data_IF_273812730466
#
_entry.id   IF_273812730466
#
_cell.length_a   1.000
_cell.length_b   1.000
_cell.length_c   1.000
_cell.angle_alpha   90.00
_cell.angle_beta   90.00
_cell.angle_gamma   90.00
#
_symmetry.space_group_name_H-M   'P 1'
#
loop_
_entity.id
_entity.type
_entity.pdbx_description
1 polymer ?
#
# COMPACT_ATOMS: atom_id res chain seq x y z
N UNK A 1 -8.90 -77.46 20.64
CA UNK A 1 -8.31 -76.53 21.67
C UNK A 1 -7.17 -75.53 21.00
N UNK A 2 -7.70 -74.43 21.14
CA UNK A 2 -6.61 -73.19 20.51
C UNK A 2 -7.24 -72.31 19.28
N UNK A 3 -8.46 -71.09 19.89
CA UNK A 3 -9.22 -70.06 18.97
C UNK A 3 -8.32 -68.97 18.70
N UNK A 4 -8.31 -68.83 17.58
CA UNK A 4 -7.38 -67.62 16.57
C UNK A 4 -8.74 -66.54 16.38
N UNK A 5 -8.60 -65.62 17.23
CA UNK A 5 -9.40 -64.45 16.84
C UNK A 5 -8.57 -63.35 15.80
N UNK A 6 -9.41 -62.91 15.17
CA UNK A 6 -8.76 -62.08 14.02
C UNK A 6 -9.25 -60.62 14.13
N UNK A 7 -8.29 -59.94 13.79
CA UNK A 7 -7.90 -58.66 13.98
C UNK A 7 -8.45 -57.91 13.09
N UNK A 8 -9.97 -57.59 12.42
CA UNK A 8 -9.99 -56.31 11.93
C UNK A 8 -9.23 -54.96 11.87
N UNK A 9 -8.97 -55.02 10.38
CA UNK A 9 -8.32 -53.17 10.43
C UNK A 9 -9.31 -52.32 10.21
N UNK A 10 -9.67 -51.64 11.05
CA UNK A 10 -10.06 -50.47 10.14
C UNK A 10 -9.58 -49.14 10.15
N UNK A 11 -9.77 -49.43 8.82
CA UNK A 11 -9.51 -47.73 8.03
C UNK A 11 -10.66 -46.82 7.62
N UNK A 12 -10.24 -46.10 8.75
CA UNK A 12 -11.21 -45.04 8.40
C UNK A 12 -11.07 -43.68 7.65
N UNK A 13 -11.33 -44.01 6.53
CA UNK A 13 -11.66 -42.80 5.61
C UNK A 13 -11.85 -41.32 6.10
N UNK A 14 -11.34 -40.18 6.64
CA UNK A 14 -12.11 -39.37 6.97
C UNK A 14 -12.40 -37.85 5.94
N UNK A 15 -13.48 -37.83 5.34
CA UNK A 15 -14.10 -37.04 4.58
C UNK A 15 -13.81 -35.70 5.35
N UNK A 16 -13.24 -34.98 4.29
CA UNK A 16 -13.23 -33.03 4.77
C UNK A 16 -14.40 -32.86 4.58
N UNK A 17 -15.08 -32.39 6.05
CA UNK A 17 -16.20 -31.71 6.19
C UNK A 17 -16.05 -30.14 5.81
N UNK A 18 -16.92 -30.03 5.00
CA UNK A 18 -16.93 -28.42 4.32
C UNK A 18 -17.88 -27.71 5.16
N UNK A 19 -17.31 -26.98 6.15
CA UNK A 19 -17.89 -26.16 7.45
C UNK A 19 -18.80 -25.15 6.55
N UNK A 20 -20.07 -25.68 6.33
CA UNK A 20 -20.75 -24.47 5.81
C UNK A 20 -20.68 -23.41 7.48
N UNK A 21 -20.63 -22.20 6.89
CA UNK A 21 -20.64 -21.03 7.99
C UNK A 21 -22.15 -20.38 7.86
N UNK A 22 -22.95 -20.73 8.65
CA UNK A 22 -24.44 -20.41 8.30
C UNK A 22 -23.80 -19.17 9.40
N UNK A 23 -24.71 -17.71 8.90
CA UNK A 23 -24.70 -16.48 9.16
C UNK A 23 -26.09 -16.80 10.14
N UNK A 24 -26.34 -16.06 11.39
CA UNK A 24 -28.01 -15.96 11.39
C UNK A 24 -28.52 -14.76 10.70
N UNK A 25 -29.20 -15.04 10.27
CA UNK A 25 -30.51 -14.13 9.63
C UNK A 25 -31.25 -12.94 10.61
N UNK A 26 -30.74 -11.70 10.48
CA UNK A 26 -31.45 -11.57 11.80
C UNK A 26 -33.07 -10.75 10.58
N UNK A 27 -34.26 -11.01 11.12
CA UNK A 27 -35.20 -10.44 10.04
C UNK A 27 -35.29 -9.56 10.73
N UNK A 28 -35.63 -8.30 9.96
CA UNK A 28 -36.29 -6.93 9.94
C UNK A 28 -37.68 -7.21 9.34
N UNK A 29 -39.03 -6.90 10.10
CA UNK A 29 -40.29 -6.67 9.92
C UNK A 29 -40.16 -5.40 9.40
N UNK A 30 -40.85 -5.74 8.02
CA UNK A 30 -41.51 -4.62 6.36
C UNK A 30 -42.43 -3.55 7.43
N UNK A 31 -42.49 -2.01 6.97
CA UNK A 31 -43.21 -1.22 7.25
C UNK A 31 -43.21 -0.92 5.15
N UNK A 32 -44.51 -0.92 4.81
CA UNK A 32 -45.09 -0.25 4.18
C UNK A 32 -45.15 1.46 3.58
N UNK A 33 -44.56 1.76 2.79
CA UNK A 33 -45.34 3.25 2.09
C UNK A 33 -44.93 2.93 0.65
N UNK A 34 -46.05 3.73 0.03
CA UNK A 34 -46.12 3.43 -1.43
C UNK A 34 -45.26 4.45 -2.15
N UNK A 35 -45.19 4.47 -3.33
CA UNK A 35 -44.86 4.91 -4.57
C UNK A 35 -45.26 6.57 -4.81
N UNK A 36 -44.46 6.49 -6.02
CA UNK A 36 -44.34 7.61 -6.68
C UNK A 36 -42.77 7.36 -8.11
N UNK A 37 -43.68 7.40 -9.21
CA UNK A 37 -42.83 7.76 -10.25
C UNK A 37 -42.08 9.05 -10.09
N UNK A 38 -41.14 9.32 -11.23
CA UNK A 38 -40.87 10.14 -12.19
C UNK A 38 -39.64 10.14 -12.29
N UNK A 39 -39.37 10.33 -14.19
CA UNK A 39 -38.52 10.66 -15.07
C UNK A 39 -36.92 10.91 -14.51
N UNK A 40 -36.61 10.04 -15.45
CA UNK A 40 -35.06 10.44 -15.93
C UNK A 40 -34.66 11.17 -16.50
N UNK A 41 -34.20 12.55 -16.15
CA UNK A 41 -33.43 13.53 -16.62
C UNK A 41 -31.78 13.44 -16.57
N UNK A 42 -31.45 13.57 -17.72
CA UNK A 42 -29.86 13.56 -18.26
C UNK A 42 -29.09 14.95 -17.33
N UNK A 43 -28.45 14.54 -16.69
CA UNK A 43 -27.55 16.20 -15.67
C UNK A 43 -26.63 16.22 -17.11
N UNK A 44 -26.63 17.63 -17.34
CA UNK A 44 -25.83 18.27 -18.36
C UNK A 44 -24.30 18.54 -17.47
N UNK A 45 -23.73 18.39 -18.28
CA UNK A 45 -22.44 19.47 -17.76
C UNK A 45 -22.73 20.80 -17.50
N UNK A 46 -23.09 21.65 -16.47
CA UNK A 46 -23.14 22.55 -16.15
C UNK A 46 -21.48 23.46 -15.80
N UNK A 47 -20.87 23.20 -16.51
CA UNK A 47 -19.95 24.63 -15.93
C UNK A 47 -20.02 25.59 -15.45
N UNK A 48 -19.78 26.22 -14.26
CA UNK A 48 -20.29 27.78 -13.91
C UNK A 48 -18.42 28.08 -14.04
N UNK A 49 -18.33 29.39 -14.74
CA UNK A 49 -17.26 29.91 -14.78
C UNK A 49 -16.62 30.54 -13.48
N UNK A 50 -15.63 30.51 -13.11
CA UNK A 50 -15.09 31.16 -11.53
C UNK A 50 -14.95 32.42 -12.05
N UNK A 51 -15.23 33.76 -12.15
CA UNK A 51 -14.99 34.77 -12.40
C UNK A 51 -13.42 35.23 -12.10
N UNK A 52 -12.37 34.94 -13.14
CA UNK A 52 -11.10 35.61 -12.59
C UNK A 52 -10.88 36.83 -12.37
N UNK A 53 -10.59 37.18 -10.99
CA UNK A 53 -10.16 38.76 -10.81
C UNK A 53 -8.88 39.10 -11.62
N UNK A 54 -8.62 40.45 -11.78
CA UNK A 54 -7.52 40.52 -12.52
C UNK A 54 -6.03 40.72 -11.72
N UNK A 55 -5.67 40.21 -11.66
CA UNK A 55 -3.69 40.39 -10.82
C UNK A 55 -4.08 41.42 -11.22
N UNK A 56 -3.28 42.52 -10.32
CA UNK A 56 -2.62 43.96 -10.41
C UNK A 56 -1.23 43.79 -10.97
N UNK A 57 -1.28 44.53 -12.08
CA UNK A 57 0.07 44.78 -13.02
C UNK A 57 1.24 45.30 -11.59
N UNK A 58 2.43 44.71 -12.21
CA UNK A 58 3.84 45.28 -11.39
C UNK A 58 3.76 47.10 -12.00
N UNK A 59 4.34 48.55 -11.42
CA UNK A 59 4.26 49.28 -11.61
C UNK A 59 5.29 49.00 -12.42
N UNK A 60 5.40 50.14 -14.05
CA UNK A 60 6.48 50.33 -14.91
C UNK A 60 7.66 51.16 -14.04
N UNK A 61 8.58 50.69 -13.75
CA UNK A 61 9.49 51.88 -13.23
C UNK A 61 10.48 52.23 -14.67
N UNK A 62 9.88 53.84 -15.02
CA UNK A 62 10.50 54.69 -16.42
C UNK A 62 11.73 54.61 -15.59
N UNK A 63 13.01 54.15 -16.36
CA UNK A 63 13.94 54.18 -16.01
C UNK A 63 15.10 55.11 -17.09
N UNK A 64 14.52 56.68 -16.62
CA UNK A 64 14.97 57.80 -17.03
C UNK A 64 16.64 57.87 -17.67
N UNK A 65 17.19 57.81 -18.75
CA UNK A 65 18.81 57.94 -18.83
C UNK A 65 19.09 58.98 -18.50
N UNK A 66 20.43 58.67 -17.91
CA UNK A 66 21.07 60.16 -17.63
C UNK A 66 21.99 60.63 -18.63
N UNK A 67 22.03 61.65 -18.72
CA UNK A 67 22.47 62.46 -19.72
C UNK A 67 24.48 62.40 -19.66
N UNK A 68 24.84 62.22 -20.87
CA UNK A 68 26.56 61.80 -20.96
C UNK A 68 27.11 62.76 -20.24
N UNK A 69 28.00 62.48 -19.37
CA UNK A 69 29.13 63.69 -18.55
C UNK A 69 30.18 63.31 -19.48
N UNK A 70 30.70 65.10 -20.06
CA UNK A 70 31.72 65.27 -20.57
C UNK A 70 33.13 64.75 -19.93
N UNK A 71 34.09 64.23 -20.70
CA UNK A 71 35.33 64.18 -20.46
C UNK A 71 36.16 64.54 -19.30
N UNK A 72 36.11 63.55 -18.03
CA UNK A 72 37.06 63.80 -16.81
C UNK A 72 38.08 62.76 -17.54
N UNK A 73 39.17 63.64 -16.85
CA UNK A 73 40.74 62.88 -17.01
C UNK A 73 40.93 61.81 -16.18
N UNK A 74 41.18 60.67 -16.51
CA UNK A 74 41.50 59.60 -15.20
C UNK A 74 42.93 59.42 -15.15
N UNK A 75 43.42 59.66 -14.03
CA UNK A 75 45.03 59.48 -13.50
C UNK A 75 45.47 57.39 -14.06
N UNK A 76 46.49 57.41 -14.33
CA UNK A 76 46.95 56.21 -14.68
C UNK A 76 46.38 55.47 -13.59
N UNK A 77 45.99 54.09 -13.66
CA UNK A 77 45.84 53.32 -12.15
C UNK A 77 47.14 52.57 -12.32
N UNK A 78 48.06 52.43 -11.05
CA UNK A 78 48.69 51.85 -10.59
C UNK A 78 49.00 50.57 -10.95
N UNK A 79 49.94 50.04 -11.53
CA UNK A 79 50.04 48.82 -12.18
C UNK A 79 50.68 47.88 -10.92
N UNK A 80 49.47 47.22 -10.29
CA UNK A 80 49.56 45.83 -8.98
C UNK A 80 50.66 45.12 -9.56
N UNK A 81 52.02 45.21 -9.25
CA UNK A 81 53.17 43.78 -9.92
C UNK A 81 52.16 42.96 -8.77
N UNK A 82 51.47 42.15 -9.81
CA UNK A 82 51.04 40.35 -9.16
C UNK A 82 52.33 40.07 -8.85
N UNK A 83 53.06 39.86 -7.29
CA UNK A 83 54.14 38.87 -7.15
C UNK A 83 53.53 37.50 -6.91
N UNK A 84 54.03 36.47 -8.06
CA UNK A 84 53.21 35.20 -7.81
C UNK A 84 53.64 35.06 -6.22
N UNK A 85 52.99 34.29 -6.01
CA UNK A 85 52.71 33.41 -4.27
C UNK A 85 53.52 32.19 -4.44
N UNK A 86 55.33 32.64 -4.63
CA UNK A 86 55.71 30.99 -4.15
C UNK A 86 55.13 30.74 -3.10
N UNK A 87 54.32 29.37 -3.11
CA UNK A 87 53.91 28.71 -1.90
C UNK A 87 55.05 27.74 -1.65
N UNK A 88 55.91 27.98 -0.10
CA UNK A 88 56.55 27.36 0.35
C UNK A 88 55.92 25.76 -0.07
N UNK A 89 56.99 24.85 -0.73
CA UNK A 89 57.04 23.39 -0.18
C UNK A 89 56.55 23.18 1.23
N UNK A 90 56.98 23.43 1.72
CA UNK A 90 56.29 22.78 3.09
C UNK A 90 54.87 23.20 3.37
N UNK A 91 54.50 24.25 2.82
CA UNK A 91 52.87 25.13 2.71
C UNK A 91 52.36 23.84 1.89
N UNK A 92 52.65 23.40 1.13
CA UNK A 92 52.33 22.73 0.28
C UNK A 92 52.00 21.00 0.67
N UNK A 93 52.65 21.04 1.42
CA UNK A 93 52.53 19.41 2.36
C UNK A 93 52.03 19.67 2.85
N UNK A 94 51.59 20.62 3.88
CA UNK A 94 50.86 21.33 5.03
C UNK A 94 49.69 20.96 4.24
N UNK A 95 49.21 22.04 3.53
CA UNK A 95 47.83 21.53 2.46
C UNK A 95 47.48 20.11 2.13
N UNK A 96 48.52 19.49 2.11
CA UNK A 96 48.49 18.09 1.04
C UNK A 96 47.87 17.18 2.76
N UNK A 97 48.88 17.63 3.70
CA UNK A 97 48.11 16.90 4.82
C UNK A 97 47.04 17.11 5.79
N UNK A 98 46.40 18.19 5.49
CA UNK A 98 45.02 18.99 5.88
C UNK A 98 44.06 18.02 4.59
N UNK A 99 44.22 18.26 3.78
CA UNK A 99 43.24 17.32 2.38
C UNK A 99 43.31 15.89 2.86
N UNK A 100 44.29 15.49 3.07
CA UNK A 100 44.32 14.26 3.47
C UNK A 100 43.86 13.73 4.75
N UNK A 101 44.05 14.54 5.88
CA UNK A 101 43.41 13.98 7.10
C UNK A 101 41.95 14.35 7.22
N UNK A 102 41.35 15.20 6.06
CA UNK A 102 39.92 16.02 6.10
C UNK A 102 39.50 14.37 5.02
N UNK A 103 40.01 14.03 4.46
CA UNK A 103 39.66 12.87 3.55
C UNK A 103 39.35 11.70 4.05
N UNK A 104 40.58 11.32 5.27
CA UNK A 104 40.66 10.09 6.23
C UNK A 104 39.14 10.38 6.83
N UNK A 105 39.23 11.61 7.25
CA UNK A 105 37.78 11.54 8.67
C UNK A 105 36.90 11.80 8.32
N UNK A 106 36.51 11.56 6.66
CA UNK A 106 35.48 11.59 5.92
C UNK A 106 35.01 10.26 5.85
N UNK A 107 36.29 9.27 5.61
CA UNK A 107 35.99 8.29 5.14
C UNK A 107 35.83 7.13 6.52
N UNK A 108 36.27 8.33 7.51
CA UNK A 108 36.15 7.30 8.71
C UNK A 108 35.18 7.78 9.59
N UNK A 109 33.93 8.61 9.46
CA UNK A 109 32.35 8.79 9.96
C UNK A 109 32.06 6.86 9.40
N UNK A 110 32.04 6.57 10.82
CA UNK A 110 31.12 5.31 10.80
C UNK A 110 30.03 5.37 9.84
N UNK A 111 29.70 4.59 8.36
CA UNK A 111 28.60 4.70 8.23
C UNK A 111 27.93 3.70 8.89
N UNK A 112 27.11 3.94 9.06
CA UNK A 112 25.66 3.06 10.37
C UNK A 112 25.16 2.54 9.46
N UNK A 113 25.26 1.30 9.53
CA UNK A 113 24.20 0.54 8.26
C UNK A 113 22.98 0.64 8.86
N UNK A 114 21.61 1.14 7.83
CA UNK A 114 20.42 1.30 7.91
C UNK A 114 20.13 -0.03 8.25
N UNK A 115 20.84 -0.69 8.58
CA UNK A 115 20.09 -1.71 9.75
C UNK A 115 20.09 -1.73 11.48
N UNK A 116 21.31 -0.95 11.56
CA UNK A 116 21.32 -0.25 12.82
C UNK A 116 20.44 1.46 13.26
N UNK A 117 20.17 1.97 12.29
CA UNK A 117 19.20 2.94 12.48
C UNK A 117 17.78 2.40 12.72
N UNK A 118 17.15 1.68 12.15
CA UNK A 118 16.26 0.69 11.79
C UNK A 118 15.89 0.25 13.63
N UNK A 119 16.64 -0.39 13.97
CA UNK A 119 16.99 -1.59 15.64
C UNK A 119 16.62 -0.42 16.50
N UNK A 120 17.01 1.18 16.33
CA UNK A 120 17.27 1.93 17.12
C UNK A 120 15.86 2.34 17.71
N UNK A 121 14.97 2.59 16.69
CA UNK A 121 13.24 2.68 16.39
C UNK A 121 12.21 1.46 16.88
N UNK A 122 12.92 0.56 17.52
CA UNK A 122 12.39 -0.36 17.33
C UNK A 122 11.96 -0.82 19.03
N UNK A 123 10.26 -0.54 19.08
CA UNK A 123 9.82 -0.69 20.52
C UNK A 123 9.34 -1.71 21.12
N UNK A 124 10.17 -2.39 20.94
CA UNK A 124 10.38 -4.11 21.75
C UNK A 124 10.90 -4.85 21.22
N UNK A 125 11.08 -6.04 21.59
CA UNK A 125 11.63 -7.29 21.16
C UNK A 125 10.74 -7.76 19.81
N UNK A 126 11.58 -7.99 18.76
CA UNK A 126 10.38 -8.67 17.39
C UNK A 126 9.71 -9.40 17.92
N UNK A 127 8.46 -9.62 17.36
CA UNK A 127 7.47 -11.05 17.56
C UNK A 127 7.82 -12.41 16.77
N UNK A 128 8.89 -12.95 16.66
CA UNK A 128 9.15 -13.84 15.72
C UNK A 128 8.24 -15.05 15.97
N UNK A 129 7.46 -15.38 16.72
CA UNK A 129 7.23 -15.69 17.41
C UNK A 129 5.73 -15.73 16.01
N UNK A 130 5.60 -14.76 15.48
CA UNK A 130 4.61 -14.71 14.60
C UNK A 130 5.28 -15.05 13.27
N UNK A 131 4.21 -15.69 12.39
CA UNK A 131 4.42 -16.83 11.35
C UNK A 131 3.45 -16.00 10.08
N UNK A 132 2.41 -15.94 10.69
CA UNK A 132 1.14 -16.06 9.61
C UNK A 132 0.70 -14.60 9.46
N UNK A 133 1.21 -14.15 8.26
CA UNK A 133 0.17 -12.47 7.85
C UNK A 133 -1.31 -13.26 7.24
N UNK A 134 -2.45 -12.45 8.32
CA UNK A 134 -3.48 -12.30 7.35
C UNK A 134 -3.90 -10.95 6.79
N UNK A 135 -4.33 -10.49 5.90
CA UNK A 135 -4.34 -9.31 5.06
C UNK A 135 -5.85 -9.27 5.41
N UNK A 136 -6.53 -7.65 5.19
CA UNK A 136 -7.82 -7.65 5.00
C UNK A 136 -7.33 -6.34 3.87
N UNK A 137 -7.77 -6.37 2.81
CA UNK A 137 -7.78 -5.60 1.55
C UNK A 137 -8.87 -4.06 1.66
N UNK A 138 -8.12 -3.15 2.08
CA UNK A 138 -9.29 -1.73 2.22
C UNK A 138 -10.08 -1.47 0.65
N UNK A 139 -11.32 -0.83 0.41
CA UNK A 139 -12.04 -0.50 -0.45
C UNK A 139 -12.42 0.73 -0.79
N UNK A 140 -12.98 1.16 0.84
CA UNK A 140 -12.96 2.38 1.12
C UNK A 140 -12.74 2.71 2.71
N UNK A 141 -13.33 4.61 2.99
CA UNK A 141 -12.74 4.82 3.80
C UNK A 141 -13.92 5.55 4.98
N UNK A 142 -13.73 4.38 5.81
CA UNK A 142 -15.47 4.72 6.91
C UNK A 142 -14.73 6.01 7.79
N UNK A 143 -15.44 6.88 8.00
CA UNK A 143 -15.87 8.14 8.28
C UNK A 143 -16.03 8.74 9.73
N UNK A 144 -16.63 7.37 10.82
CA UNK A 144 -17.07 7.23 11.67
C UNK A 144 -18.43 7.58 11.83
N UNK A 145 -19.00 7.52 13.08
CA UNK A 145 -20.47 6.64 12.62
C UNK A 145 -21.45 6.34 13.80
N UNK A 146 -22.24 6.11 14.24
CA UNK A 146 -23.09 5.65 15.27
C UNK A 146 -23.70 4.41 14.98
N UNK A 147 -23.52 3.64 13.39
CA UNK A 147 -24.07 2.55 13.31
C UNK A 147 -22.92 1.78 12.91
N UNK A 148 -22.02 1.96 13.30
CA UNK A 148 -20.77 1.23 13.31
C UNK A 148 -20.52 0.83 11.42
N UNK A 149 -20.52 1.51 10.52
CA UNK A 149 -20.42 0.93 8.97
C UNK A 149 -21.83 0.46 8.38
N UNK A 150 -22.82 0.33 9.21
CA UNK A 150 -24.14 -0.31 8.47
C UNK A 150 -24.74 1.15 7.81
N UNK A 151 -24.38 1.90 7.93
CA UNK A 151 -25.09 3.15 7.06
C UNK A 151 -23.97 3.90 6.18
N UNK A 152 -24.33 3.42 5.01
CA UNK A 152 -23.51 3.98 4.11
C UNK A 152 -23.04 5.53 3.51
N UNK A 153 -23.49 6.30 4.58
CA UNK A 153 -23.55 7.94 4.82
C UNK A 153 -22.36 7.85 5.63
N UNK A 154 -21.99 6.99 6.65
CA UNK A 154 -20.80 6.77 7.04
C UNK A 154 -19.49 6.71 6.48
N UNK A 155 -19.54 5.97 4.93
CA UNK A 155 -18.43 5.72 4.28
C UNK A 155 -17.97 6.94 3.26
N UNK A 156 -16.96 7.16 3.15
CA UNK A 156 -16.07 8.10 1.65
C UNK A 156 -16.22 6.86 1.09
N UNK A 157 -17.51 6.60 -0.27
CA UNK A 157 -17.71 5.65 -1.03
C UNK A 157 -17.45 6.62 -2.68
N UNK A 158 -17.14 5.76 -3.58
CA UNK A 158 -17.46 6.24 -5.07
C UNK A 158 -18.58 5.89 -5.46
N UNK A 159 -19.04 6.05 -6.77
CA UNK A 159 -20.51 5.80 -7.27
C UNK A 159 -21.19 4.14 -7.74
N UNK A 160 -19.94 3.57 -8.11
CA UNK A 160 -19.70 1.98 -8.27
C UNK A 160 -19.94 1.34 -6.46
N UNK A 161 -19.62 2.30 -5.05
CA UNK A 161 -19.53 1.24 -4.12
C UNK A 161 -20.86 0.94 -3.43
N UNK A 162 -21.73 1.79 -4.09
CA UNK A 162 -23.24 1.41 -3.56
C UNK A 162 -23.44 0.35 -3.00
N UNK A 163 -24.52 0.06 -2.16
CA UNK A 163 -24.43 -1.17 -1.68
C UNK A 163 -23.03 -2.36 -1.09
N UNK A 164 -22.33 -1.53 -0.98
CA UNK A 164 -21.15 -2.06 -0.81
C UNK A 164 -20.48 -2.58 0.91
N UNK A 165 -21.15 -1.33 1.88
CA UNK A 165 -20.63 -1.36 3.21
C UNK A 165 -21.12 -2.40 3.85
N UNK A 166 -21.72 -2.98 4.10
CA UNK A 166 -21.93 -4.54 4.27
C UNK A 166 -20.67 -5.53 4.10
N UNK A 167 -20.75 -5.26 2.85
CA UNK A 167 -19.17 -6.47 2.39
C UNK A 167 -17.92 -5.56 3.35
N UNK A 168 -17.74 -4.84 2.90
CA UNK A 168 -16.58 -3.91 3.77
C UNK A 168 -16.18 -4.43 5.05
N UNK A 169 -17.38 -4.26 5.74
CA UNK A 169 -17.60 -4.69 6.98
C UNK A 169 -17.66 -6.61 7.23
N UNK A 170 -17.89 -7.02 6.18
CA UNK A 170 -17.89 -8.87 6.65
C UNK A 170 -16.35 -9.03 6.33
N UNK A 171 -15.67 -8.05 5.10
CA UNK A 171 -14.07 -8.23 5.24
C UNK A 171 -13.37 -8.20 6.37
N UNK A 172 -13.99 -6.95 7.09
CA UNK A 172 -13.41 -6.52 8.33
C UNK A 172 -13.50 -8.03 9.97
N UNK A 173 -14.57 -8.41 9.39
CA UNK A 173 -14.86 -9.54 10.62
C UNK A 173 -14.63 -10.61 10.37
N UNK A 174 -14.55 -10.89 8.79
CA UNK A 174 -13.80 -12.08 9.02
C UNK A 174 -12.09 -12.21 8.85
N UNK A 175 -11.49 -11.12 8.39
CA UNK A 175 -10.14 -10.94 8.56
C UNK A 175 -9.83 -11.20 10.17
N UNK A 176 -10.55 -10.59 11.25
CA UNK A 176 -10.24 -10.43 12.59
C UNK A 176 -10.75 -12.12 13.07
N UNK A 177 -11.75 -12.79 12.52
CA UNK A 177 -12.25 -14.39 13.11
C UNK A 177 -11.29 -14.87 12.72
N UNK A 178 -10.37 -14.76 11.09
CA UNK A 178 -9.02 -15.63 10.99
C UNK A 178 -8.04 -15.35 11.69
N UNK A 179 -7.52 -14.46 12.40
CA UNK A 179 -6.37 -14.40 13.06
C UNK A 179 -7.13 -14.56 14.29
N UNK A 180 -7.92 -14.85 15.05
CA UNK A 180 -8.53 -15.50 16.08
C UNK A 180 -8.21 -16.27 16.29
N UNK A 181 -8.20 -17.11 15.07
CA UNK A 181 -8.16 -18.94 15.02
C UNK A 181 -6.22 -19.00 15.36
N UNK A 182 -5.92 -18.51 14.92
CA UNK A 182 -4.12 -18.39 15.09
C UNK A 182 -3.19 -17.68 15.61
N UNK A 183 -2.86 -18.51 16.82
CA UNK A 183 -1.92 -16.72 17.82
C UNK A 183 -0.79 -16.68 16.91
N UNK A 184 -0.10 -17.45 16.28
CA UNK A 184 0.96 -16.82 15.46
C UNK A 184 0.43 -15.99 14.13
N UNK A 185 -0.36 -15.43 14.11
CA UNK A 185 -0.87 -14.38 12.78
C UNK A 185 -0.88 -13.52 13.55
N UNK A 186 -0.37 -12.44 12.74
CA UNK A 186 -0.45 -10.36 12.65
C UNK A 186 -1.62 -10.54 11.58
N UNK A 187 -2.61 -9.70 11.92
CA UNK A 187 -3.67 -9.03 10.91
C UNK A 187 -3.39 -7.88 10.39
N UNK A 188 -3.38 -7.69 9.65
CA UNK A 188 -2.45 -6.34 8.76
C UNK A 188 -3.82 -5.61 7.99
N UNK A 189 -4.52 -4.43 8.25
CA UNK A 189 -5.57 -3.78 7.63
C UNK A 189 -4.80 -2.86 6.29
N UNK A 190 -5.05 -2.95 5.60
CA UNK A 190 -4.40 -2.21 4.29
C UNK A 190 -5.03 -1.52 3.54
N UNK A 191 -4.85 -0.64 2.88
CA UNK A 191 -4.74 0.76 1.96
C UNK A 191 -4.91 2.54 2.50
N UNK A 192 -4.28 2.26 1.83
CA UNK A 192 -3.71 4.57 1.68
C UNK A 192 -4.55 5.39 1.82
N UNK A 193 -3.99 6.35 1.74
CA UNK A 193 -4.93 7.70 1.86
C UNK A 193 -5.24 7.97 0.44
N UNK A 194 -6.37 7.27 0.00
CA UNK A 194 -6.30 7.08 -1.52
C UNK A 194 -8.16 7.54 -2.01
N UNK A 195 -8.34 8.69 -1.30
CA UNK A 195 -9.63 9.60 -1.45
C UNK A 195 -9.62 11.33 -0.58
N UNK A 196 -8.78 11.95 -2.44
CA UNK A 196 -8.72 13.07 -1.56
C UNK A 196 -10.20 14.14 -0.77
N UNK A 197 -11.40 13.59 -1.28
CA UNK A 197 -12.18 13.92 -0.30
C UNK A 197 -12.85 13.66 0.93
N UNK A 198 -12.00 12.57 1.33
CA UNK A 198 -11.66 12.15 2.70
C UNK A 198 -11.09 12.73 3.51
N UNK A 199 -9.95 13.72 3.37
CA UNK A 199 -8.62 14.21 3.82
C UNK A 199 -7.84 12.94 4.24
N UNK A 200 -6.94 13.30 4.47
CA UNK A 200 -5.09 12.38 4.72
C UNK A 200 -6.08 11.64 5.67
N UNK A 201 -7.17 10.70 5.61
CA UNK A 201 -7.92 9.30 6.73
C UNK A 201 -7.07 7.95 5.20
N UNK A 202 -6.57 6.68 5.83
CA UNK A 202 -6.64 5.54 5.46
C UNK A 202 -7.38 4.56 5.29
N UNK A 203 -7.76 3.80 4.32
CA UNK A 203 -8.73 3.06 4.44
C UNK A 203 -8.45 2.54 5.26
N UNK A 204 -7.34 1.32 5.63
CA UNK A 204 -6.32 0.66 6.85
C UNK A 204 -6.26 1.12 8.02
N UNK A 205 -6.47 2.47 8.46
CA UNK A 205 -6.73 2.90 9.96
C UNK A 205 -8.35 2.69 9.82
N UNK A 206 -9.09 3.17 9.15
CA UNK A 206 -10.51 3.06 8.70
C UNK A 206 -11.16 1.79 9.18
N UNK A 207 -10.53 0.37 8.72
CA UNK A 207 -11.33 -0.69 9.36
C UNK A 207 -11.04 -0.98 10.59
N UNK A 208 -9.23 -0.44 10.97
CA UNK A 208 -8.69 -0.62 11.82
C UNK A 208 -9.62 -0.15 13.04
N UNK A 209 -9.83 1.14 13.20
CA UNK A 209 -11.05 1.96 14.21
C UNK A 209 -12.43 0.79 14.35
N UNK A 210 -12.72 0.98 12.74
CA UNK A 210 -14.14 0.52 13.01
C UNK A 210 -14.08 -0.75 13.20
N UNK A 211 -12.96 -2.47 13.28
CA UNK A 211 -13.40 -3.54 13.66
C UNK A 211 -12.77 -3.21 15.30
N UNK A 212 -11.89 -2.13 16.02
CA UNK A 212 -11.95 -1.55 17.81
C UNK A 212 -13.28 -1.15 17.66
N UNK A 213 -13.98 -0.09 17.37
CA UNK A 213 -15.53 0.16 17.51
C UNK A 213 -16.87 -0.63 17.64
N UNK A 214 -16.32 -1.63 17.13
CA UNK A 214 -17.50 -2.99 16.55
C UNK A 214 -17.12 -3.56 17.82
N UNK A 215 -16.04 -3.84 18.72
CA UNK A 215 -15.50 -4.71 19.62
C UNK A 215 -15.16 -5.84 18.94
N UNK A 216 -14.70 -6.14 17.95
CA UNK A 216 -14.35 -7.16 17.55
C UNK A 216 -12.74 -7.40 17.90
N UNK A 217 -12.15 -6.62 18.18
CA UNK A 217 -10.71 -6.25 18.67
C UNK A 217 -10.72 -5.59 19.91
N UNK A 218 -10.81 -6.46 20.81
CA UNK A 218 -10.89 -6.19 22.45
C UNK A 218 -9.22 -5.37 22.84
N UNK A 219 -9.83 -4.65 23.89
CA UNK A 219 -8.46 -3.74 24.44
C UNK A 219 -7.42 -4.94 24.84
N UNK A 220 -6.18 -4.98 25.12
CA UNK A 220 -5.44 -5.54 25.91
C UNK A 220 -5.29 -7.45 25.90
N UNK A 221 -6.40 -7.23 24.62
CA UNK A 221 -6.64 -8.64 24.03
C UNK A 221 -5.33 -9.45 23.15
N UNK A 222 -4.82 -11.03 23.39
CA UNK A 222 -4.01 -11.57 21.91
C UNK A 222 -3.73 -10.72 20.36
N UNK A 223 -5.25 -10.56 20.10
CA UNK A 223 -5.19 -9.83 18.70
C UNK A 223 -5.35 -8.33 18.77
N UNK A 224 -5.66 -7.92 19.95
CA UNK A 224 -5.14 -6.19 19.83
C UNK A 224 -3.44 -5.99 19.64
N UNK A 225 -2.98 -6.55 20.52
CA UNK A 225 -1.12 -7.17 20.48
C UNK A 225 -0.72 -7.89 19.55
N UNK A 226 -1.47 -8.08 18.29
CA UNK A 226 -0.86 -8.60 16.82
C UNK A 226 -2.00 -7.85 15.80
N UNK A 227 -2.36 -6.85 15.94
CA UNK A 227 -3.32 -6.35 14.76
C UNK A 227 -2.43 -4.74 14.12
N UNK A 228 -2.62 -4.53 13.48
CA UNK A 228 -1.88 -3.31 12.85
C UNK A 228 -2.54 -2.59 11.38
N UNK A 229 -1.77 -1.83 10.71
CA UNK A 229 -1.99 -0.88 9.52
C UNK A 229 -1.14 -1.24 8.85
N UNK A 230 -1.31 -0.80 7.16
CA UNK A 230 -0.43 -0.99 6.61
C UNK A 230 -1.41 0.88 5.31
N UNK A 231 -0.54 1.68 5.79
CA UNK A 231 -1.50 3.02 5.02
C UNK A 231 -0.43 3.20 3.74
N UNK A 232 0.00 2.68 3.26
CA UNK A 232 0.67 3.09 1.55
C UNK A 232 0.37 2.74 0.39
N UNK A 233 -0.30 1.51 0.41
CA UNK A 233 -0.76 0.91 -0.52
C UNK A 233 -1.59 1.65 -1.46
N UNK A 234 -1.52 1.77 -2.70
CA UNK A 234 -2.54 2.50 -3.61
C UNK A 234 -3.60 1.79 -4.63
N UNK A 235 -2.61 0.17 -4.75
CA UNK A 235 -3.54 -0.63 -5.71
C UNK A 235 -3.68 -2.36 -4.51
N UNK A 236 -3.96 -2.92 -5.34
CA UNK A 236 -4.14 -4.46 -4.82
C UNK A 236 -2.94 -5.32 -4.89
N UNK A 237 -1.98 -5.28 -5.51
CA UNK A 237 -0.78 -5.43 -5.92
C UNK A 237 0.29 -5.07 -4.33
N UNK A 238 0.20 -3.28 -4.48
CA UNK A 238 0.61 -2.94 -3.20
C UNK A 238 0.20 -3.45 -1.96
N UNK A 239 -1.15 -3.29 -1.84
CA UNK A 239 -1.74 -3.92 -0.75
C UNK A 239 -1.36 -5.26 -0.26
N UNK A 240 -0.70 -6.74 -1.23
CA UNK A 240 -0.13 -7.42 -0.88
C UNK A 240 1.61 -7.90 -0.63
N UNK A 241 2.26 -6.68 -1.39
CA UNK A 241 3.94 -6.37 -0.88
C UNK A 241 4.05 -5.75 0.21
N UNK A 242 3.31 -4.78 0.04
CA UNK A 242 3.55 -3.74 1.57
C UNK A 242 3.13 -4.65 2.79
N UNK A 243 2.03 -5.01 2.95
CA UNK A 243 1.93 -5.79 3.85
C UNK A 243 2.72 -7.09 4.16
N UNK A 244 3.84 -7.17 3.64
CA UNK A 244 4.59 -8.03 3.51
C UNK A 244 5.80 -7.48 4.23
N UNK A 245 5.61 -6.46 3.66
CA UNK A 245 6.95 -5.54 4.40
C UNK A 245 6.71 -4.88 5.79
N UNK A 246 5.39 -4.47 6.01
CA UNK A 246 5.17 -4.28 7.37
C UNK A 246 4.73 -5.33 8.20
N UNK A 247 4.86 -7.02 8.23
CA UNK A 247 4.94 -7.92 8.43
C UNK A 247 6.32 -8.03 9.23
N UNK A 248 7.09 -7.50 8.12
CA UNK A 248 8.61 -7.59 8.36
C UNK A 248 9.41 -6.34 9.51
N UNK A 249 8.74 -5.51 9.66
CA UNK A 249 8.82 -4.49 10.56
C UNK A 249 8.01 -4.85 11.55
N UNK A 250 7.13 -5.20 12.28
CA UNK A 250 6.55 -5.94 13.06
C UNK A 250 7.12 -7.37 13.70
N UNK A 251 8.13 -8.00 13.14
CA UNK A 251 8.52 -9.78 13.85
C UNK A 251 9.60 -9.49 12.93
N UNK A 252 10.11 -8.60 12.34
CA UNK A 252 11.71 -9.03 11.56
C UNK A 252 11.83 -10.05 11.07
N UNK A 253 10.89 -10.99 10.58
CA UNK A 253 10.66 -12.12 10.08
C UNK A 253 9.90 -11.87 8.55
N UNK A 254 10.02 -12.73 7.62
CA UNK A 254 9.19 -12.58 6.78
C UNK A 254 8.18 -14.04 7.10
N UNK A 255 6.64 -13.38 6.13
CA UNK A 255 5.63 -14.58 6.82
C UNK A 255 5.66 -15.77 6.57
N UNK A 256 5.40 -17.17 6.63
CA UNK A 256 5.82 -18.07 6.12
C UNK A 256 4.08 -18.89 5.61
N UNK A 257 3.15 -17.63 6.25
CA UNK A 257 2.07 -18.20 5.42
C UNK A 257 1.01 -17.03 5.54
N UNK A 258 0.33 -17.07 3.96
CA UNK A 258 0.02 -15.28 4.03
C UNK A 258 -1.75 -15.49 3.67
N UNK A 259 -2.99 -15.12 4.36
CA UNK A 259 -3.90 -15.05 4.04
C UNK A 259 -4.70 -13.73 3.21
N UNK A 260 -5.35 -13.56 2.56
CA UNK A 260 -6.30 -12.05 2.12
C UNK A 260 -7.20 -12.43 2.21
N UNK A 261 -7.96 -11.74 2.72
CA UNK A 261 -9.52 -11.40 2.76
C UNK A 261 -10.09 -9.76 1.75
N UNK A 262 -10.83 -10.14 0.92
CA UNK A 262 -11.15 -9.57 -0.45
C UNK A 262 -12.78 -9.87 -0.69
N UNK A 263 -13.02 -9.34 -2.02
CA UNK A 263 -13.64 -9.68 -3.15
C UNK A 263 -14.00 -10.56 -3.23
N UNK A 264 -14.59 -12.07 -3.77
CA UNK A 264 -14.33 -13.41 -4.50
C UNK A 264 -14.27 -12.49 -5.50
N UNK A 265 -15.04 -12.11 -6.94
CA UNK A 265 -14.41 -11.68 -7.81
C UNK A 265 -13.03 -11.28 -7.96
N UNK A 266 -12.06 -10.61 -7.46
CA UNK A 266 -10.71 -10.15 -7.54
C UNK A 266 -9.75 -11.91 -7.07
N UNK A 267 -10.61 -12.50 -6.41
CA UNK A 267 -9.58 -13.98 -6.37
C UNK A 267 -9.16 -14.59 -7.44
N UNK A 268 -9.04 -14.78 -8.65
CA UNK A 268 -8.47 -15.14 -9.35
C UNK A 268 -7.01 -13.65 -9.44
N UNK A 269 -7.50 -13.02 -9.57
CA UNK A 269 -6.23 -11.71 -9.74
C UNK A 269 -4.82 -11.56 -8.31
N UNK A 270 -5.70 -12.19 -7.12
CA UNK A 270 -4.98 -11.98 -6.29
C UNK A 270 -3.73 -13.45 -6.04
N UNK A 271 -4.60 -14.73 -6.39
CA UNK A 271 -4.09 -15.73 -6.66
C UNK A 271 -2.82 -15.96 -7.58
N UNK A 272 -3.01 -15.91 -8.88
CA UNK A 272 -2.77 -16.32 -9.86
C UNK A 272 -1.73 -14.67 -10.50
N UNK A 273 -2.16 -13.62 -10.34
CA UNK A 273 -1.07 -12.47 -10.61
C UNK A 273 -0.34 -12.03 -9.69
N UNK A 274 -1.18 -11.21 -8.70
CA UNK A 274 -0.02 -10.48 -7.73
C UNK A 274 0.50 -11.65 -6.86
N UNK A 275 -0.01 -12.54 -6.24
CA UNK A 275 0.88 -14.19 -5.83
C UNK A 275 2.42 -14.36 -6.35
N UNK A 276 1.67 -14.04 -7.84
CA UNK A 276 2.68 -15.26 -8.75
C UNK A 276 3.82 -14.06 -9.01
N UNK A 277 3.28 -12.68 -9.09
CA UNK A 277 4.41 -11.56 -8.94
C UNK A 277 5.47 -11.57 -8.46
N UNK A 278 5.03 -11.39 -7.02
CA UNK A 278 6.13 -11.78 -5.59
C UNK A 278 6.70 -12.94 -5.43
N UNK A 279 6.23 -14.20 -6.66
CA UNK A 279 6.52 -15.50 -6.60
C UNK A 279 6.67 -16.22 -5.15
N UNK A 280 5.21 -15.47 -4.44
CA UNK A 280 4.62 -16.53 -3.14
C UNK A 280 4.71 -17.86 -3.44
N UNK A 281 4.90 -18.67 -2.74
CA UNK A 281 4.42 -20.35 -2.77
C UNK A 281 2.74 -20.87 -2.87
N UNK A 282 2.43 -21.13 -3.47
CA UNK A 282 0.87 -21.07 -3.88
C UNK A 282 0.42 -22.35 -2.75
N UNK A 283 0.86 -23.26 -2.24
CA UNK A 283 0.48 -23.66 -0.84
C UNK A 283 0.80 -23.40 0.50
N UNK A 284 1.14 -21.92 0.43
CA UNK A 284 0.95 -21.33 1.44
C UNK A 284 0.07 -20.05 1.46
N UNK A 285 -0.11 -19.89 0.62
CA UNK A 285 -1.34 -18.14 0.14
C UNK A 285 -2.57 -19.03 -0.21
N UNK A 286 -3.65 -18.44 0.94
CA UNK A 286 -5.30 -18.94 1.34
C UNK A 286 -5.63 -17.23 0.57
N UNK A 287 -6.26 -17.20 0.30
CA UNK A 287 -7.89 -16.26 -0.71
C UNK A 287 -9.17 -16.62 0.07
N UNK A 288 -9.77 -15.48 0.99
CA UNK A 288 -10.83 -15.56 1.33
C UNK A 288 -11.63 -14.77 0.89
N UNK A 289 -12.59 -15.02 -0.46
CA UNK A 289 -13.59 -13.98 -1.27
C UNK A 289 -14.83 -14.03 -0.57
N UNK A 290 -15.61 -12.91 -0.69
CA UNK A 290 -16.80 -12.74 0.50
C UNK A 290 -17.13 -11.34 -0.75
N UNK A 291 -18.44 -11.62 -0.72
CA UNK A 291 -19.41 -10.81 -1.86
C UNK A 291 -20.62 -10.89 -1.19
N UNK A 292 -20.93 -10.40 -0.23
CA UNK A 292 -22.48 -9.87 0.34
C UNK A 292 -22.89 -9.16 -0.03
N UNK A 293 -23.07 -8.49 -1.59
CA UNK A 293 -23.93 -8.10 -1.75
C UNK A 293 -25.41 -8.67 -2.02
N UNK A 294 -26.50 -7.79 -1.72
CA UNK A 294 -28.12 -8.00 -2.09
C UNK A 294 -28.33 -8.02 -3.49
N UNK A 295 -27.57 -7.25 -4.29
CA UNK A 295 -27.91 -6.94 -5.56
C UNK A 295 -26.79 -8.18 -6.71
N UNK A 296 -27.10 -8.92 -7.26
CA UNK A 296 -26.32 -9.96 -8.40
C UNK A 296 -26.27 -9.34 -9.63
N UNK A 297 -26.47 -7.94 -9.98
CA UNK A 297 -26.67 -7.57 -11.49
C UNK A 297 -25.25 -6.84 -11.09
N UNK A 298 -25.35 -5.77 -9.81
CA UNK A 298 -23.74 -5.13 -9.67
C UNK A 298 -22.64 -6.38 -9.60
N UNK A 299 -23.05 -7.32 -8.79
CA UNK A 299 -21.88 -8.06 -8.60
C UNK A 299 -21.27 -8.79 -10.01
N UNK A 300 -22.38 -9.23 -10.98
CA UNK A 300 -22.06 -9.59 -12.42
C UNK A 300 -21.10 -8.35 -13.27
N UNK A 301 -21.79 -7.67 -12.45
CA UNK A 301 -20.82 -6.25 -13.81
C UNK A 301 -19.45 -5.88 -12.81
N UNK A 302 -19.43 -6.42 -11.93
CA UNK A 302 -17.79 -6.34 -11.21
C UNK A 302 -17.16 -7.25 -11.29
N UNK A 303 -17.49 -8.60 -11.47
CA UNK A 303 -16.97 -9.93 -12.14
C UNK A 303 -16.82 -9.57 -13.46
N UNK A 304 -17.33 -9.34 -14.28
CA UNK A 304 -17.21 -8.91 -15.79
C UNK A 304 -16.21 -7.92 -15.83
N UNK A 305 -16.14 -6.57 -15.16
CA UNK A 305 -15.02 -5.55 -15.10
C UNK A 305 -13.66 -5.82 -14.87
N UNK A 306 -13.75 -6.87 -13.57
CA UNK A 306 -12.40 -7.72 -13.34
C UNK A 306 -12.14 -8.02 -14.63
N UNK A 307 -12.17 -9.64 -14.81
CA UNK A 307 -12.05 -10.11 -15.78
C UNK A 307 -11.84 -9.43 -16.99
N UNK A 308 -12.38 -8.81 -17.51
CA UNK A 308 -11.90 -7.91 -18.67
C UNK A 308 -11.18 -6.86 -18.84
N UNK A 309 -11.05 -6.15 -17.42
CA UNK A 309 -10.07 -5.06 -17.29
C UNK A 309 -9.15 -5.14 -15.78
N UNK A 310 -8.71 -5.27 -15.25
CA UNK A 310 -8.28 -5.17 -13.97
C UNK A 310 -6.86 -6.75 -14.24
N UNK A 311 -7.73 -7.63 -14.31
CA UNK A 311 -7.06 -9.50 -14.16
C UNK A 311 -6.09 -9.36 -15.33
N UNK A 312 -6.76 -8.49 -16.69
CA UNK A 312 -5.67 -8.71 -18.29
C UNK A 312 -4.14 -7.69 -17.89
N UNK A 313 -4.54 -6.34 -17.03
CA UNK A 313 -3.97 -5.44 -17.29
C UNK A 313 -2.84 -6.29 -16.17
N UNK A 314 -3.32 -6.97 -15.19
CA UNK A 314 -2.43 -7.59 -14.42
C UNK A 314 -1.30 -8.47 -14.73
N UNK A 315 -2.49 -9.32 -15.67
CA UNK A 315 -1.85 -10.48 -16.33
C UNK A 315 -0.43 -9.63 -17.83
N UNK A 316 -0.29 -9.02 -18.21
CA UNK A 316 0.21 -7.73 -18.95
C UNK A 316 0.99 -7.06 -18.15
N UNK A 317 1.03 -6.41 -16.64
CA UNK A 317 1.77 -5.82 -16.00
C UNK A 317 1.59 -6.27 -14.75
N UNK A 318 2.38 -7.61 -14.32
CA UNK A 318 2.20 -7.98 -13.03
C UNK A 318 2.81 -6.86 -11.93
N UNK A 319 3.48 -5.96 -11.95
CA UNK A 319 3.53 -5.43 -10.77
C UNK A 319 3.09 -3.67 -11.17
N UNK A 320 2.64 -3.59 -12.26
CA UNK A 320 1.56 -2.48 -12.35
C UNK A 320 2.25 -1.03 -12.47
N UNK A 321 3.16 -1.11 -13.26
CA UNK A 321 4.59 -0.04 -13.08
C UNK A 321 4.67 0.33 -14.77
N UNK A 322 4.23 -0.62 -15.74
CA UNK A 322 4.55 -0.15 -17.18
C UNK A 322 2.95 0.22 -17.81
N UNK A 323 1.58 -0.71 -17.47
CA UNK A 323 0.44 0.17 -17.53
C UNK A 323 -0.18 1.37 -17.53
N UNK A 324 -0.09 2.35 -18.56
CA UNK A 324 -0.81 3.75 -18.36
C UNK A 324 -2.04 4.05 -17.54
N UNK A 325 -2.45 2.85 -17.43
CA UNK A 325 -4.41 3.13 -16.57
C UNK A 325 -3.77 2.83 -15.53
N UNK A 326 -2.54 1.70 -14.91
CA UNK A 326 -2.14 1.05 -13.55
C UNK A 326 -1.92 2.17 -12.96
N UNK A 327 -0.51 3.06 -13.80
CA UNK A 327 -0.36 4.09 -12.59
C UNK A 327 -0.64 4.84 -13.02
N UNK A 328 -1.41 5.96 -13.74
CA UNK A 328 -2.93 6.78 -13.34
C UNK A 328 -3.44 6.55 -12.26
N UNK A 329 -3.74 5.43 -12.30
CA UNK A 329 -5.02 4.89 -10.94
C UNK A 329 -3.81 5.06 -10.03
N UNK A 330 -2.87 4.52 -9.62
CA UNK A 330 -1.74 4.43 -8.45
C UNK A 330 -1.56 6.11 -8.33
N UNK A 331 -0.72 6.71 -9.37
CA UNK A 331 -0.60 8.30 -8.84
C UNK A 331 -2.46 9.07 -8.58
N UNK A 332 -2.89 9.10 -9.17
CA UNK A 332 -4.64 9.68 -8.39
C UNK A 332 -4.76 9.03 -7.30
N UNK A 333 -4.23 7.61 -6.61
CA UNK A 333 -4.75 7.33 -5.51
C UNK A 333 -3.30 7.50 -4.26
N UNK A 334 -3.04 8.31 -4.57
CA UNK A 334 -1.58 9.41 -3.35
C UNK A 334 -1.89 11.08 -3.53
N UNK A 335 -2.63 11.31 -3.19
CA UNK A 335 -3.82 12.87 -3.80
C UNK A 335 -2.73 13.78 -2.17
N UNK A 336 -2.28 13.17 -1.16
CA UNK A 336 -1.54 13.54 -0.10
C UNK A 336 0.12 13.57 -0.10
N UNK A 337 0.57 12.79 -1.37
CA UNK A 337 2.16 12.18 -1.34
C UNK A 337 2.54 11.71 -0.71
N UNK A 338 2.25 10.77 0.30
CA UNK A 338 2.76 10.06 1.27
C UNK A 338 3.63 9.16 0.51
N UNK A 339 4.38 8.62 1.58
CA UNK A 339 5.88 7.86 1.08
C UNK A 339 6.60 7.24 1.71
N UNK A 340 6.08 5.55 1.84
CA UNK A 340 6.59 4.51 2.33
C UNK A 340 8.38 4.34 2.83
N UNK A 341 8.64 3.92 3.68
CA UNK A 341 10.29 3.79 4.48
C UNK A 341 10.47 2.49 3.73
N UNK A 342 9.84 1.46 3.15
CA UNK A 342 9.88 -0.01 3.30
C UNK A 342 11.04 -0.08 2.01
N UNK A 343 11.77 0.46 1.30
CA UNK A 343 13.44 0.26 1.31
C UNK A 343 14.48 0.42 1.80
N UNK A 344 13.98 0.55 3.30
CA UNK A 344 15.07 0.50 3.97
C UNK A 344 14.39 -0.16 5.69
N UNK A 345 13.19 -0.24 5.81
CA UNK A 345 12.61 -1.00 6.88
C UNK A 345 12.45 -2.65 6.38
N UNK A 346 12.42 -3.09 5.20
CA UNK A 346 12.00 -3.94 3.95
C UNK A 346 13.26 -4.35 3.85
N UNK A 347 14.48 -4.51 3.84
CA UNK A 347 15.87 -4.57 2.46
C UNK A 347 15.65 -5.42 1.94
N UNK A 348 15.60 -6.70 2.24
CA UNK A 348 15.70 -8.09 0.94
C UNK A 348 14.59 -7.85 -0.10
N UNK A 349 13.45 -6.84 0.28
CA UNK A 349 12.52 -6.89 -1.12
C UNK A 349 12.42 -5.18 -1.63
N UNK A 350 14.07 -4.74 -1.54
CA UNK A 350 13.81 -3.30 -2.14
C UNK A 350 14.35 -3.80 -3.11
N UNK A 351 14.77 -4.79 -4.15
CA UNK A 351 14.88 -4.79 -5.07
C UNK A 351 13.48 -4.85 -6.39
N UNK A 352 12.64 -5.90 -5.16
CA UNK A 352 11.37 -6.08 -5.43
C UNK A 352 9.92 -4.84 -5.50
N UNK A 353 10.38 -3.69 -4.51
CA UNK A 353 9.76 -2.63 -4.81
C UNK A 353 10.26 -2.00 -5.20
N UNK A 354 10.96 -1.62 -6.21
CA UNK A 354 11.76 -0.73 -7.74
C UNK A 354 11.71 -1.13 -8.51
N UNK A 355 11.51 -2.82 -9.00
CA UNK A 355 11.45 -3.51 -10.05
C UNK A 355 10.07 -3.27 -10.63
N UNK A 356 10.46 -2.95 -12.19
CA UNK A 356 9.61 -2.62 -13.11
C UNK A 356 9.91 -3.48 -14.14
N UNK A 357 9.49 -3.77 -15.05
CA UNK A 357 9.87 -4.56 -16.43
C UNK A 357 10.60 -3.87 -17.53
N UNK A 358 11.47 -4.24 -18.02
CA UNK A 358 11.71 -3.28 -19.35
C UNK A 358 11.02 -3.19 -20.28
N UNK A 359 11.37 -2.15 -20.99
CA UNK A 359 10.67 -1.49 -22.18
C UNK A 359 10.41 -2.51 -23.08
N UNK A 360 11.72 -2.99 -23.34
CA UNK A 360 11.96 -3.99 -24.50
C UNK A 360 11.59 -5.21 -24.51
N UNK A 361 11.34 -5.99 -23.25
CA UNK A 361 10.23 -6.63 -22.78
C UNK A 361 8.84 -6.63 -23.03
N UNK A 362 8.17 -5.94 -22.88
CA UNK A 362 7.12 -5.07 -22.68
C UNK A 362 6.59 -5.16 -24.89
N UNK A 363 7.71 -4.74 -25.05
CA UNK A 363 7.66 -4.49 -27.00
C UNK A 363 7.14 -5.71 -27.45
N UNK A 364 7.91 -6.88 -27.05
CA UNK A 364 8.02 -8.39 -27.31
C UNK A 364 6.91 -9.13 -26.90
N UNK A 365 5.87 -8.42 -26.06
CA UNK A 365 4.83 -9.52 -24.83
C UNK A 365 5.02 -10.23 -23.91
N UNK A 366 6.47 -9.96 -23.52
CA UNK A 366 6.75 -10.82 -22.53
C UNK A 366 6.36 -10.29 -21.08
N UNK A 367 5.90 -11.39 -20.58
CA UNK A 367 5.89 -11.18 -18.92
C UNK A 367 7.53 -11.01 -18.50
N UNK A 368 7.66 -10.32 -17.75
CA UNK A 368 9.02 -10.52 -16.99
C UNK A 368 8.49 -10.50 -15.64
N UNK A 369 9.21 -11.85 -14.82
CA UNK A 369 8.57 -11.24 -13.21
C UNK A 369 10.14 -10.77 -12.83
N UNK A 370 10.10 -10.35 -11.40
CA UNK A 370 11.86 -10.08 -10.70
C UNK A 370 12.39 -10.99 -10.63
N UNK A 371 13.65 -10.96 -11.11
CA UNK A 371 14.64 -12.05 -11.24
C UNK A 371 15.72 -12.45 -9.94
N UNK A 372 15.58 -11.46 -9.34
CA UNK A 372 15.90 -11.30 -7.66
C UNK A 372 15.62 -12.38 -6.58
N UNK A 373 16.79 -12.60 -6.16
CA UNK A 373 15.98 -13.49 -4.95
C UNK A 373 15.23 -12.96 -3.41
N UNK A 374 13.76 -13.75 -3.24
CA UNK A 374 13.56 -13.32 -2.38
C UNK A 374 13.32 -14.46 -1.24
N UNK A 375 12.83 -13.93 0.35
CA UNK A 375 12.88 -14.56 1.27
C UNK A 375 12.10 -15.75 1.30
N UNK A 376 11.44 -16.19 0.97
CA UNK A 376 10.78 -17.35 0.08
C UNK A 376 11.01 -18.41 -0.52
N UNK A 377 12.12 -17.63 -1.25
CA UNK A 377 12.76 -18.22 -2.60
C UNK A 377 13.17 -19.68 -1.85
N UNK A 378 14.19 -20.05 -0.71
CA UNK A 378 15.07 -20.90 -0.14
C UNK A 378 13.96 -21.85 0.36
N UNK A 379 12.96 -21.78 0.37
CA UNK A 379 12.11 -22.80 0.66
C UNK A 379 11.73 -22.60 2.63
N UNK A 380 10.55 -22.50 2.52
CA UNK A 380 10.18 -22.31 4.23
C UNK A 380 9.77 -23.38 5.46
#
# INVERSE_FOLDING_TARGET
>A
MFSTSKVGSLFSTRRDEDVELSLPLYSSSASTHENRSSGFLAAENVQVPIPRSPSPRPPEVRISRPATPSSIYSPPLPQIVRRPWRISWQTALLIILVIYTFFTLLKGAPYRAESEIVAEYDGGPPRTDITHLVVVAGHAIWMGGNTLGEDETEWTLLPYQHGLAKTFKAHIMTGVQTAQKSEDSLLIFTGGETRNFAGPASEAQSYWSLAYLSKLIEPNSSLFNRSTTEEFARDSYENLLFSICRFHEYTSNYPTKLTVVGFEFKRERFKTEHRAAIRFPLEHFTYIGIDNTEDPEQLAGFAKGEKEGLLKQYRDDPHGCTDPELKDKRKGRNPFRTRHGYEVTCPELKGLLRWCMEDDAIKDGKTQQYPGSLPWSKGI
#
